data_IF_559318883615
#
_entry.id   IF_559318883615
#
_cell.length_a   1.000
_cell.length_b   1.000
_cell.length_c   1.000
_cell.angle_alpha   90.00
_cell.angle_beta   90.00
_cell.angle_gamma   90.00
#
_symmetry.space_group_name_H-M   'P 1'
#
loop_
_entity.id
_entity.type
_entity.pdbx_description
1 polymer ?
#
# COMPACT_ATOMS: atom_id res chain seq x y z
N UNK A 1 20.71 8.93 -1.47
CA UNK A 1 18.80 8.86 -1.82
C UNK A 1 18.68 7.87 -0.47
N UNK A 2 19.77 6.67 -0.06
CA UNK A 2 18.70 5.93 1.27
C UNK A 2 19.05 7.08 2.63
N UNK A 3 19.26 7.51 2.25
CA UNK A 3 19.66 8.66 3.82
C UNK A 3 18.55 9.57 3.93
N UNK A 4 17.88 10.19 3.37
CA UNK A 4 16.31 10.98 3.50
C UNK A 4 15.32 9.69 3.88
N UNK A 5 15.89 8.38 2.96
CA UNK A 5 14.77 8.01 2.90
C UNK A 5 14.27 6.93 4.29
N UNK A 6 15.54 6.94 4.77
CA UNK A 6 15.84 6.27 6.41
C UNK A 6 15.37 7.75 7.69
N UNK A 7 15.71 8.25 7.36
CA UNK A 7 15.16 9.89 8.19
C UNK A 7 13.27 9.54 8.17
N UNK A 8 12.80 9.80 6.98
CA UNK A 8 11.23 9.94 6.87
C UNK A 8 10.99 8.37 7.67
N UNK A 9 11.46 7.47 7.04
CA UNK A 9 11.27 6.57 7.84
C UNK A 9 10.95 6.09 9.57
N UNK A 10 12.19 6.73 10.01
CA UNK A 10 12.85 7.15 11.48
C UNK A 10 11.45 7.99 12.54
N UNK A 11 11.01 8.79 11.46
CA UNK A 11 10.43 9.41 11.71
C UNK A 11 8.73 9.38 11.90
N UNK A 12 8.76 8.18 10.64
CA UNK A 12 7.32 7.71 10.59
C UNK A 12 7.12 6.29 11.98
N UNK A 13 8.30 6.19 12.19
CA UNK A 13 8.42 4.78 13.36
C UNK A 13 8.05 5.35 14.80
N UNK A 14 8.41 6.71 14.65
CA UNK A 14 8.34 7.08 16.01
C UNK A 14 6.68 7.69 16.33
N UNK A 15 6.38 8.47 14.91
CA UNK A 15 5.05 8.76 15.57
C UNK A 15 3.71 7.94 14.59
N UNK A 16 4.17 6.94 14.23
CA UNK A 16 2.94 6.20 13.50
C UNK A 16 1.78 5.82 14.47
N UNK A 17 0.73 6.38 14.13
CA UNK A 17 -0.49 5.74 15.57
C UNK A 17 -0.86 4.41 14.39
N UNK A 18 -1.53 4.21 15.90
CA UNK A 18 -2.54 2.23 15.38
C UNK A 18 -4.11 2.93 14.93
N UNK A 19 -4.09 2.31 13.57
CA UNK A 19 -5.21 2.18 12.87
C UNK A 19 -6.34 2.33 13.50
N UNK A 20 -7.63 3.29 13.03
CA UNK A 20 -8.85 2.93 13.76
C UNK A 20 -9.52 2.17 12.89
N UNK A 21 -10.49 0.79 14.53
CA UNK A 21 -10.84 -0.29 14.17
C UNK A 21 -11.84 0.17 13.05
N UNK A 22 -11.94 -0.74 12.56
CA UNK A 22 -12.73 -0.99 11.38
C UNK A 22 -14.49 -0.64 11.54
N UNK A 23 -14.52 0.38 10.91
CA UNK A 23 -16.20 0.99 10.86
C UNK A 23 -16.88 -0.09 11.25
N UNK A 24 -17.67 -0.38 11.86
CA UNK A 24 -18.69 -1.62 12.22
C UNK A 24 -19.62 -1.87 11.38
N UNK A 25 -19.86 -0.77 10.32
CA UNK A 25 -21.19 -0.92 9.21
C UNK A 25 -20.60 -1.06 8.15
N UNK A 26 -19.99 -2.19 7.33
CA UNK A 26 -20.09 -2.63 6.18
C UNK A 26 -19.04 -4.03 6.51
N UNK A 27 -19.73 -4.57 6.76
CA UNK A 27 -18.15 -6.22 6.82
C UNK A 27 -18.89 -7.14 5.74
N UNK A 28 -18.56 -6.85 4.54
CA UNK A 28 -18.44 -7.61 3.23
C UNK A 28 -17.78 -7.66 2.24
N UNK A 29 -16.67 -6.61 2.69
CA UNK A 29 -15.72 -6.67 1.58
C UNK A 29 -14.30 -6.55 2.33
N UNK A 30 -13.24 -6.44 1.63
CA UNK A 30 -11.76 -5.55 2.22
C UNK A 30 -11.68 -4.58 1.98
N UNK A 31 -11.40 -3.47 3.08
CA UNK A 31 -11.13 -3.02 3.06
C UNK A 31 -9.98 -1.51 3.62
N UNK A 32 -9.41 -0.75 3.54
CA UNK A 32 -7.90 -0.11 3.87
C UNK A 32 -8.22 0.46 5.62
N UNK A 33 -7.56 0.10 6.46
CA UNK A 33 -7.84 0.95 7.80
C UNK A 33 -7.83 2.21 7.61
N UNK A 34 -8.88 3.40 8.07
CA UNK A 34 -8.50 4.19 8.20
C UNK A 34 -7.35 4.69 9.30
N UNK A 35 -6.37 5.82 9.04
CA UNK A 35 -5.36 6.34 10.00
C UNK A 35 -5.79 6.93 10.65
N UNK A 36 -5.40 7.12 11.95
CA UNK A 36 -5.78 8.34 12.79
C UNK A 36 -5.17 9.31 12.43
N UNK A 37 -5.76 10.43 12.66
CA UNK A 37 -5.36 12.02 12.46
C UNK A 37 -4.65 12.87 13.53
N UNK A 38 -4.18 12.03 14.54
CA UNK A 38 -2.62 12.49 15.29
C UNK A 38 -2.20 11.47 15.74
N UNK A 39 -0.64 12.01 16.01
CA UNK A 39 0.38 10.93 16.37
C UNK A 39 0.18 10.34 17.34
N UNK A 40 1.05 9.13 17.74
CA UNK A 40 1.00 8.44 19.00
C UNK A 40 1.60 9.06 20.24
N UNK A 41 0.98 8.90 21.53
CA UNK A 41 1.66 9.37 22.77
C UNK A 41 2.23 8.45 23.42
N UNK A 42 2.84 7.34 23.28
CA UNK A 42 3.39 6.23 23.19
C UNK A 42 4.70 6.63 23.52
N UNK A 43 5.51 6.12 24.82
CA UNK A 43 7.26 6.19 24.56
C UNK A 43 7.78 5.18 23.93
N UNK A 44 8.70 5.51 23.56
CA UNK A 44 9.98 4.86 22.26
C UNK A 44 9.83 3.17 22.43
N UNK A 45 9.76 2.51 23.81
CA UNK A 45 9.85 1.48 23.96
C UNK A 45 8.48 0.91 24.05
N UNK A 46 7.23 1.40 24.79
CA UNK A 46 6.05 1.28 23.96
C UNK A 46 5.45 1.23 22.30
N UNK A 47 6.13 2.08 21.84
CA UNK A 47 6.01 1.83 20.63
C UNK A 47 6.89 1.07 19.71
N UNK A 48 8.35 0.62 20.01
CA UNK A 48 8.81 -0.41 19.63
C UNK A 48 7.95 -1.88 19.63
N UNK A 49 7.33 -2.16 21.07
CA UNK A 49 6.42 -3.37 21.46
C UNK A 49 5.11 -3.59 20.57
N UNK A 50 4.46 -2.05 20.50
CA UNK A 50 3.39 -1.63 19.29
C UNK A 50 3.39 -2.32 17.43
N UNK A 51 4.99 -2.10 17.89
CA UNK A 51 5.32 -2.42 16.05
C UNK A 51 5.40 -3.69 16.04
N UNK A 52 6.27 -4.39 17.41
CA UNK A 52 6.71 -5.78 16.56
C UNK A 52 5.22 -6.61 17.27
N UNK A 53 4.10 -6.65 18.09
CA UNK A 53 3.16 -7.33 17.72
C UNK A 53 1.99 -7.08 16.98
N UNK A 54 2.44 -5.85 15.74
CA UNK A 54 1.42 -5.53 14.52
C UNK A 54 2.41 -6.31 13.62
N UNK A 55 3.74 -6.59 13.67
CA UNK A 55 4.26 -7.45 12.99
C UNK A 55 3.81 -8.88 12.81
N UNK A 56 3.60 -9.30 14.19
CA UNK A 56 3.38 -10.27 14.66
C UNK A 56 1.39 -10.90 13.95
N UNK A 57 1.12 -9.87 14.07
CA UNK A 57 -0.03 -9.92 14.04
C UNK A 57 -0.51 -10.38 12.39
N UNK A 58 0.37 -9.12 11.89
CA UNK A 58 0.27 -9.16 10.22
C UNK A 58 0.92 -10.59 9.03
N UNK A 59 2.17 -11.25 10.38
CA UNK A 59 2.19 -12.34 9.55
C UNK A 59 1.59 -13.69 9.77
N UNK A 60 0.66 -13.48 11.10
CA UNK A 60 -0.38 -14.51 11.69
C UNK A 60 -1.21 -14.47 10.39
N UNK A 61 -2.22 -13.54 9.87
CA UNK A 61 -3.03 -13.39 8.44
C UNK A 61 -2.59 -13.45 7.40
N UNK A 62 -1.33 -13.24 7.34
CA UNK A 62 -1.05 -13.46 5.65
C UNK A 62 -1.23 -14.93 5.54
N UNK A 63 -0.29 -15.96 6.78
CA UNK A 63 -0.51 -17.16 6.67
C UNK A 63 -1.70 -17.36 6.52
N UNK A 64 -2.92 -17.22 7.30
CA UNK A 64 -3.97 -17.76 7.23
C UNK A 64 -4.56 -17.66 5.89
N UNK A 65 -4.76 -16.39 5.25
CA UNK A 65 -4.97 -15.91 4.39
C UNK A 65 -4.39 -16.71 3.33
N UNK A 66 -3.06 -17.19 3.13
CA UNK A 66 -2.28 -18.03 1.99
C UNK A 66 -2.53 -19.46 2.51
N UNK A 67 -3.14 -19.96 3.82
CA UNK A 67 -3.90 -21.38 3.73
C UNK A 67 -5.65 -21.24 3.37
N UNK A 68 -6.08 -20.25 3.46
CA UNK A 68 -7.58 -20.38 2.90
C UNK A 68 -7.84 -19.66 1.33
N UNK A 69 -6.95 -19.56 0.56
CA UNK A 69 -6.43 -20.13 -0.97
C UNK A 69 -6.01 -20.80 -1.55
N UNK A 70 -6.02 -22.14 -0.36
CA UNK A 70 -5.27 -23.73 -1.13
C UNK A 70 -6.52 -23.84 -0.51
N UNK A 71 -7.19 -23.90 0.09
CA UNK A 71 -8.95 -24.82 0.22
C UNK A 71 -9.87 -24.26 -0.71
N UNK A 72 -9.40 -23.00 -1.43
CA UNK A 72 -11.08 -22.06 -2.00
C UNK A 72 -10.25 -21.35 -3.70
N UNK A 73 -11.15 -22.15 -4.61
CA UNK A 73 -10.97 -21.50 -5.87
C UNK A 73 -11.75 -19.92 -5.93
N UNK A 74 -11.09 -19.06 -5.44
CA UNK A 74 -11.59 -17.49 -6.19
C UNK A 74 -11.68 -17.32 -7.17
N UNK A 75 -12.85 -16.51 -7.62
CA UNK A 75 -13.32 -16.42 -8.98
C UNK A 75 -13.71 -15.25 -9.38
N UNK A 76 -12.83 -14.36 -10.71
CA UNK A 76 -13.15 -13.23 -11.17
C UNK A 76 -12.89 -12.06 -10.07
N UNK A 77 -13.67 -11.55 -9.31
CA UNK A 77 -14.00 -9.76 -8.56
C UNK A 77 -13.72 -10.56 -6.96
N UNK A 78 -13.53 -11.90 -6.16
CA UNK A 78 -13.18 -12.52 -5.29
C UNK A 78 -11.56 -12.56 -5.18
N UNK A 79 -11.15 -13.20 -6.29
CA UNK A 79 -9.88 -13.10 -6.70
C UNK A 79 -8.90 -12.01 -6.28
N UNK A 80 -9.55 -10.96 -7.27
CA UNK A 80 -9.15 -9.80 -7.00
C UNK A 80 -9.20 -9.21 -5.47
N UNK A 81 -9.96 -9.25 -4.85
CA UNK A 81 -10.03 -8.57 -3.75
C UNK A 81 -9.10 -9.55 -2.42
N UNK A 82 -9.15 -11.03 -2.90
CA UNK A 82 -7.73 -11.99 -2.60
C UNK A 82 -6.57 -11.15 -2.54
N UNK A 83 -6.29 -10.87 -3.38
CA UNK A 83 -4.67 -10.45 -4.36
C UNK A 83 -4.28 -9.04 -3.87
N UNK A 84 -5.49 -8.00 -3.27
CA UNK A 84 -5.13 -7.03 -2.95
C UNK A 84 -4.96 -7.34 -1.42
N UNK A 85 -5.88 -7.91 -0.81
CA UNK A 85 -5.91 -8.35 0.53
C UNK A 85 -4.48 -8.62 1.10
N UNK A 86 -3.60 -10.00 -0.24
CA UNK A 86 -2.61 -10.13 0.41
C UNK A 86 -1.67 -8.93 0.03
N UNK A 87 -1.29 -8.59 -0.74
CA UNK A 87 -0.41 -7.24 -1.32
C UNK A 87 -0.65 -6.24 -0.10
N UNK A 88 -1.76 -5.78 0.21
CA UNK A 88 -1.59 -5.11 1.98
C UNK A 88 -1.02 -5.67 2.61
N UNK A 89 -1.48 -6.97 3.07
CA UNK A 89 -0.47 -7.68 4.37
C UNK A 89 1.07 -7.72 4.36
N UNK A 90 1.45 -7.93 2.97
CA UNK A 90 2.87 -8.24 2.92
C UNK A 90 3.25 -6.73 3.33
N UNK A 91 2.79 -5.70 2.57
CA UNK A 91 3.04 -3.79 2.61
C UNK A 91 2.74 -3.28 3.80
N UNK A 92 2.19 -3.79 4.89
CA UNK A 92 1.89 -3.72 5.55
C UNK A 92 3.29 -4.68 6.95
N UNK A 93 3.17 -5.61 6.98
CA UNK A 93 4.44 -6.91 7.17
C UNK A 93 5.92 -6.17 7.28
N UNK A 94 6.09 -5.19 6.00
CA UNK A 94 7.15 -4.89 5.47
C UNK A 94 7.82 -3.77 6.43
N UNK A 95 6.39 -2.79 6.68
CA UNK A 95 6.22 -1.31 7.06
C UNK A 95 6.46 -1.53 8.47
N UNK A 96 6.21 -3.10 9.27
CA UNK A 96 6.12 -2.80 10.71
C UNK A 96 7.35 -3.67 11.17
N UNK A 97 7.99 -4.00 9.88
CA UNK A 97 9.16 -4.62 10.18
C UNK A 97 10.06 -3.76 10.38
N UNK A 98 9.81 -2.85 8.98
CA UNK A 98 10.89 -1.52 8.97
C UNK A 98 11.01 -0.73 10.09
N UNK A 99 9.69 -0.46 11.05
CA UNK A 99 9.57 0.60 12.32
C UNK A 99 9.93 0.09 13.17
N UNK A 100 10.31 -1.08 13.41
CA UNK A 100 10.55 -1.95 14.77
C UNK A 100 12.03 -2.10 14.78
N UNK A 101 12.55 -2.53 13.21
CA UNK A 101 14.05 -2.25 13.65
C UNK A 101 14.41 -0.99 13.72
N UNK A 102 14.09 -0.17 13.30
CA UNK A 102 14.58 1.51 13.34
C UNK A 102 14.79 1.91 14.70
N UNK A 103 14.04 1.46 15.08
CA UNK A 103 13.67 2.00 16.89
C UNK A 103 14.38 1.35 17.67
N UNK A 104 14.53 -0.04 17.51
CA UNK A 104 15.46 -0.96 18.36
C UNK A 104 16.90 -0.50 17.97
N UNK A 105 17.15 -0.10 16.85
CA UNK A 105 18.30 0.43 16.52
C UNK A 105 18.39 2.13 17.22
N UNK A 106 17.79 2.81 17.00
CA UNK A 106 17.78 3.83 17.89
C UNK A 106 17.79 3.81 19.53
N UNK A 107 16.99 2.80 20.37
CA UNK A 107 16.94 2.43 21.54
C UNK A 107 18.79 2.34 22.22
N UNK A 108 19.02 1.77 20.61
CA UNK A 108 20.22 1.19 21.55
C UNK A 108 21.43 1.72 21.12
N UNK A 109 21.54 2.88 20.41
CA UNK A 109 21.77 4.00 20.05
C UNK A 109 21.99 5.48 21.02
N UNK A 110 21.05 5.48 21.90
CA UNK A 110 20.64 6.15 23.03
C UNK A 110 20.35 7.82 22.70
N UNK A 111 20.29 8.02 21.60
CA UNK A 111 20.56 9.25 20.76
C UNK A 111 19.19 9.84 20.07
N UNK A 112 19.15 10.91 19.92
CA UNK A 112 17.46 11.88 19.50
C UNK A 112 17.95 12.08 18.12
N UNK A 113 19.73 12.23 18.01
CA UNK A 113 20.09 12.58 16.54
C UNK A 113 20.32 11.76 15.46
N UNK A 114 19.36 12.01 14.55
CA UNK A 114 19.09 11.05 13.15
C UNK A 114 20.62 10.50 12.48
N UNK A 115 21.80 11.70 12.27
CA UNK A 115 23.13 11.11 12.10
C UNK A 115 23.60 9.88 13.02
N UNK A 116 23.44 9.69 14.64
CA UNK A 116 23.72 8.72 15.28
C UNK A 116 23.21 7.34 14.91
N UNK A 117 21.78 7.68 14.41
CA UNK A 117 20.81 6.59 14.25
C UNK A 117 21.12 6.05 12.87
N UNK A 118 21.46 6.63 11.80
CA UNK A 118 21.51 6.26 10.66
C UNK A 118 23.07 5.77 10.81
N UNK A 119 24.46 5.85 11.37
CA UNK A 119 25.02 5.24 11.34
C UNK A 119 25.22 4.54 12.43
N UNK A 120 24.64 4.30 13.53
CA UNK A 120 24.27 2.52 14.14
C UNK A 120 23.89 1.69 13.00
N UNK A 121 22.38 2.20 12.04
CA UNK A 121 21.89 1.25 11.08
C UNK A 121 22.95 0.89 10.35
N UNK A 122 23.96 1.76 9.65
CA UNK A 122 24.99 1.30 9.30
C UNK A 122 25.54 0.28 9.43
N UNK A 123 26.06 0.24 10.41
CA UNK A 123 27.05 -0.77 11.79
C UNK A 123 25.59 -2.01 11.76
N UNK A 124 24.93 -1.72 12.17
CA UNK A 124 24.17 -3.02 12.42
C UNK A 124 23.75 -3.62 11.46
N UNK A 125 23.56 -2.86 9.78
CA UNK A 125 23.59 -3.87 8.47
C UNK A 125 24.76 -4.49 7.71
N UNK A 126 25.95 -4.48 8.10
CA UNK A 126 26.99 -5.12 8.15
C UNK A 126 27.15 -6.27 9.21
N UNK A 127 26.29 -6.52 10.22
CA UNK A 127 26.19 -7.77 11.19
C UNK A 127 25.61 -8.93 10.53
N UNK A 128 24.46 -8.53 9.97
CA UNK A 128 23.26 -9.93 9.69
C UNK A 128 22.75 -9.30 7.84
N UNK A 129 22.85 -10.81 7.44
CA UNK A 129 22.24 -10.87 6.28
C UNK A 129 20.93 -10.67 6.69
N UNK A 130 20.06 -9.78 5.54
CA UNK A 130 18.50 -9.87 5.08
C UNK A 130 18.37 -8.65 5.72
N UNK A 131 18.13 -7.90 5.75
CA UNK A 131 17.65 -6.49 5.86
C UNK A 131 16.91 -6.53 4.42
N UNK A 132 15.36 -6.27 4.28
CA UNK A 132 14.54 -6.30 3.14
C UNK A 132 14.57 -5.10 2.57
N UNK A 133 14.98 -4.83 1.80
CA UNK A 133 15.19 -3.03 0.47
C UNK A 133 13.70 -2.88 1.18
N UNK A 134 13.56 -1.41 1.36
CA UNK A 134 12.43 -1.15 1.42
C UNK A 134 11.42 -0.90 0.13
N UNK A 135 10.73 -1.92 -0.04
CA UNK A 135 9.72 -1.99 -1.17
C UNK A 135 8.87 -0.57 -1.08
N UNK A 136 8.72 0.20 -1.42
CA UNK A 136 7.78 1.13 -1.65
C UNK A 136 6.87 0.80 -2.78
N UNK A 137 5.72 1.01 -2.18
CA UNK A 137 4.41 0.08 -3.12
C UNK A 137 4.62 -0.22 -4.43
N UNK A 138 3.80 -1.12 -4.53
CA UNK A 138 3.42 -1.64 -6.14
C UNK A 138 3.16 -0.32 -7.16
N UNK A 139 3.54 0.54 -8.05
CA UNK A 139 3.60 1.18 -9.59
C UNK A 139 1.91 0.68 -9.24
N UNK A 140 1.19 1.73 -9.88
CA UNK A 140 -0.25 1.64 -10.27
C UNK A 140 0.20 1.03 -12.02
N UNK A 141 0.11 0.31 -12.78
CA UNK A 141 0.36 0.19 -13.92
C UNK A 141 -0.67 0.90 -14.81
N UNK A 142 -0.09 2.05 -15.23
CA UNK A 142 -1.08 2.83 -16.37
C UNK A 142 -1.79 1.35 -17.14
N UNK A 143 -3.23 1.32 -17.05
CA UNK A 143 -3.65 0.31 -18.40
C UNK A 143 -4.27 1.12 -19.44
N UNK A 144 -2.89 1.19 -20.33
CA UNK A 144 -3.14 1.62 -21.60
C UNK A 144 -3.78 -0.04 -22.32
N UNK A 145 -5.00 0.35 -22.27
CA UNK A 145 -5.52 -1.17 -23.22
C UNK A 145 -5.86 -0.05 -24.39
N UNK A 146 -5.46 -0.11 -25.21
CA UNK A 146 -6.07 -0.01 -26.50
C UNK A 146 -6.97 -0.67 -27.26
N UNK A 147 -8.42 1.04 -26.78
CA UNK A 147 -9.59 0.43 -27.59
C UNK A 147 -9.61 0.75 -29.12
N UNK A 148 -9.48 0.46 -30.15
CA UNK A 148 -9.93 0.96 -31.80
C UNK A 148 -11.46 1.66 -31.60
N UNK A 149 -11.67 3.01 -31.94
CA UNK A 149 -13.02 3.50 -31.86
C UNK A 149 -13.55 3.30 -33.37
N UNK A 150 -14.97 2.65 -32.86
CA UNK A 150 -15.83 2.05 -33.88
C UNK A 150 -16.80 2.88 -34.57
N UNK A 151 -16.70 2.80 -35.73
CA UNK A 151 -17.10 3.27 -37.13
C UNK A 151 -18.57 4.25 -36.38
N UNK A 152 -18.36 5.07 -37.42
CA UNK A 152 -19.48 5.96 -37.95
C UNK A 152 -19.40 6.18 -39.47
N UNK A 153 -20.46 5.11 -40.15
CA UNK A 153 -20.54 4.95 -41.37
C UNK A 153 -21.54 6.16 -41.68
N UNK A 154 -21.00 7.11 -42.65
CA UNK A 154 -21.80 8.53 -43.18
C UNK A 154 -22.30 7.83 -44.57
N UNK A 155 -23.50 7.46 -45.01
CA UNK A 155 -23.53 7.44 -46.02
C UNK A 155 -24.44 7.82 -46.99
N UNK A 156 -23.93 8.89 -47.72
CA UNK A 156 -24.64 9.60 -48.71
C UNK A 156 -26.36 9.40 -48.96
N UNK A 157 -26.91 10.37 -49.66
CA UNK A 157 -27.97 9.81 -50.56
C UNK A 157 -27.81 10.92 -51.66
N UNK A 158 -27.70 10.65 -53.08
CA UNK A 158 -27.62 11.18 -54.31
C UNK A 158 -29.20 11.08 -54.54
N UNK A 159 -30.22 12.17 -54.80
CA UNK A 159 -30.85 12.39 -55.69
C UNK A 159 -31.52 13.96 -55.49
N UNK A 160 -31.73 14.36 -56.99
CA UNK A 160 -32.01 13.83 -57.86
C UNK A 160 -33.45 15.26 -58.72
N UNK A 161 -32.92 16.33 -59.04
CA UNK A 161 -33.98 17.53 -59.48
C UNK A 161 -35.40 17.81 -59.54
N UNK A 162 -35.54 19.08 -59.67
CA UNK A 162 -36.84 19.35 -59.61
C UNK A 162 -37.22 20.51 -59.60
N UNK A 163 -36.93 21.17 -60.36
CA UNK A 163 -37.33 22.69 -60.96
C UNK A 163 -38.63 23.06 -60.57
N UNK A 164 -39.80 24.70 -60.27
CA UNK A 164 -41.13 24.44 -60.16
C UNK A 164 -41.06 26.08 -59.85
N UNK A 165 -40.86 27.55 -60.47
CA UNK A 165 -42.05 28.12 -60.79
C UNK A 165 -42.95 28.64 -59.70
N UNK A 166 -42.58 30.09 -59.19
CA UNK A 166 -43.54 31.01 -58.76
C UNK A 166 -45.14 30.85 -59.94
N UNK A 167 -46.04 31.09 -59.47
CA UNK A 167 -47.36 32.12 -59.89
C UNK A 167 -47.73 33.23 -58.98
N UNK A 168 -49.17 33.69 -59.71
CA UNK A 168 -49.05 34.49 -60.70
C UNK A 168 -48.28 35.83 -60.82
#
# INVERSE_FOLDING_TARGET
MQSWITRINVVAAMFSAPPFPAAVSSQKKFSRPLLPSAATRLSQEEQVRTHEAKLKAMKSELREHRAALLGKKARGKEAEEQRQKEAYLEFEKSRYGTYAALLRVKLKAGSEELDTVEAALAQAGSREDGVPSPHSSPSLQPNISSQPRAQCHGSEPQAGAGSGRRKP
#
